data_IF_339285560766
#
_entry.id   IF_339285560766
#
_cell.length_a   1.000
_cell.length_b   1.000
_cell.length_c   1.000
_cell.angle_alpha   90.00
_cell.angle_beta   90.00
_cell.angle_gamma   90.00
#
_symmetry.space_group_name_H-M   'P 1'
#
loop_
_entity.id
_entity.type
_entity.pdbx_description
1 polymer ?
#
# COMPACT_ATOMS: atom_id res chain seq x y z
N UNK A 1 19.68 19.90 15.18
CA UNK A 1 19.21 19.54 13.77
C UNK A 1 18.12 18.32 14.70
N UNK A 2 16.61 18.21 14.68
CA UNK A 2 15.55 17.40 15.00
C UNK A 2 16.10 15.48 14.49
N UNK A 3 16.90 14.74 15.49
CA UNK A 3 17.06 13.19 14.15
C UNK A 3 15.41 13.18 14.32
N UNK A 4 15.16 13.26 13.11
CA UNK A 4 13.33 12.71 12.82
C UNK A 4 13.48 10.94 12.79
N UNK A 5 12.93 10.41 13.25
CA UNK A 5 12.83 8.85 13.79
C UNK A 5 11.31 8.78 13.15
N UNK A 6 11.23 7.86 12.06
CA UNK A 6 10.48 7.46 10.99
C UNK A 6 9.52 6.92 12.04
N UNK A 7 10.17 5.43 12.51
CA UNK A 7 9.79 4.30 13.34
C UNK A 7 10.36 3.96 14.23
N UNK A 8 10.01 4.10 15.62
CA UNK A 8 10.85 2.87 17.03
C UNK A 8 9.70 2.06 17.37
N UNK A 9 10.21 1.29 17.72
CA UNK A 9 9.29 0.58 18.36
C UNK A 9 10.71 -0.05 19.45
N UNK A 10 9.82 -0.06 20.65
CA UNK A 10 10.41 -0.56 21.97
C UNK A 10 9.89 -2.28 22.37
N UNK A 11 10.70 -2.93 22.29
CA UNK A 11 10.68 -4.53 22.93
C UNK A 11 9.73 -4.80 24.07
N UNK A 12 8.79 -5.46 24.12
CA UNK A 12 8.44 -5.58 25.47
C UNK A 12 8.67 -6.87 26.31
N UNK A 13 8.74 -6.97 27.36
CA UNK A 13 9.40 -7.82 28.43
C UNK A 13 9.04 -9.31 28.24
N UNK A 14 7.70 -10.11 28.01
CA UNK A 14 7.97 -10.79 27.04
C UNK A 14 7.95 -11.37 25.76
N UNK A 15 8.67 -10.48 25.03
CA UNK A 15 8.51 -10.63 23.74
C UNK A 15 10.22 -11.17 23.12
N UNK A 16 9.86 -12.00 21.84
CA UNK A 16 10.64 -12.96 21.42
C UNK A 16 11.46 -11.77 19.91
N UNK A 17 12.80 -11.65 19.89
CA UNK A 17 13.69 -10.39 18.66
C UNK A 17 12.78 -10.90 17.20
N UNK A 18 12.41 -12.14 16.91
CA UNK A 18 11.73 -12.19 15.72
C UNK A 18 10.45 -11.71 15.85
N UNK A 19 9.73 -11.62 16.78
CA UNK A 19 8.43 -11.39 16.50
C UNK A 19 8.23 -9.33 16.59
N UNK A 20 9.60 -8.62 17.16
CA UNK A 20 9.89 -7.98 17.27
C UNK A 20 9.86 -7.11 16.01
N UNK A 21 10.79 -7.50 15.31
CA UNK A 21 11.46 -7.40 14.14
C UNK A 21 9.82 -7.20 13.09
N UNK A 22 8.81 -8.19 13.18
CA UNK A 22 7.87 -8.75 12.19
C UNK A 22 6.97 -7.49 12.71
N UNK A 23 6.80 -6.45 13.82
CA UNK A 23 6.36 -5.44 13.99
C UNK A 23 6.74 -4.37 13.28
N UNK A 24 7.75 -4.10 13.45
CA UNK A 24 8.92 -2.99 12.99
C UNK A 24 8.66 -2.99 11.23
N UNK A 25 8.43 -4.03 10.71
CA UNK A 25 8.35 -4.32 9.42
C UNK A 25 7.28 -4.25 8.89
N UNK A 26 5.74 -4.18 9.74
CA UNK A 26 4.70 -4.42 9.28
C UNK A 26 4.38 -2.59 9.38
N UNK A 27 4.59 -2.18 10.35
CA UNK A 27 5.14 -0.38 10.57
C UNK A 27 5.44 -0.06 9.78
N UNK A 28 6.40 -0.20 9.01
CA UNK A 28 7.18 0.35 8.35
C UNK A 28 6.60 0.61 6.80
N UNK A 29 5.91 -0.65 6.11
CA UNK A 29 5.03 -1.16 5.20
C UNK A 29 3.36 -0.43 5.54
N UNK A 30 2.70 -0.39 6.51
CA UNK A 30 1.84 0.21 6.67
C UNK A 30 1.89 2.04 6.62
N UNK A 31 2.94 2.59 7.07
CA UNK A 31 3.39 3.98 6.94
C UNK A 31 4.17 3.96 5.16
N UNK A 32 4.56 3.15 4.43
CA UNK A 32 4.58 3.43 3.04
C UNK A 32 5.89 3.57 3.09
N UNK A 33 6.89 3.77 3.82
CA UNK A 33 8.07 4.49 4.06
C UNK A 33 9.33 4.05 2.86
N UNK A 34 9.30 2.57 2.56
CA UNK A 34 10.20 2.60 1.09
C UNK A 34 9.01 3.51 -0.24
N UNK A 35 7.98 2.88 -0.17
CA UNK A 35 7.29 3.94 -1.80
C UNK A 35 7.41 5.50 -1.20
N UNK A 36 7.36 6.02 0.27
CA UNK A 36 7.62 7.45 -0.01
C UNK A 36 8.94 7.94 -0.38
N UNK A 37 10.27 6.96 0.21
CA UNK A 37 11.41 7.36 -0.03
C UNK A 37 11.94 7.27 -1.64
N UNK A 38 11.30 6.19 -2.25
CA UNK A 38 11.73 6.45 -3.60
C UNK A 38 10.49 7.14 -4.25
N UNK A 39 9.66 7.98 -3.86
CA UNK A 39 8.97 8.95 -4.46
C UNK A 39 9.95 9.65 -4.71
N UNK A 40 10.58 10.50 -3.54
CA UNK A 40 11.16 11.63 -3.34
C UNK A 40 12.27 11.81 -4.07
N UNK A 41 13.23 10.63 -4.30
CA UNK A 41 14.35 10.16 -5.10
C UNK A 41 15.00 10.69 -6.16
N UNK A 42 13.92 11.15 -6.91
CA UNK A 42 13.90 12.23 -8.32
C UNK A 42 13.07 13.29 -8.60
N UNK A 43 13.24 14.37 -8.76
CA UNK A 43 12.32 15.26 -9.41
C UNK A 43 11.23 14.54 -10.33
N UNK A 44 10.30 15.00 -10.09
CA UNK A 44 8.91 14.65 -11.22
C UNK A 44 8.09 15.87 -11.48
N UNK A 45 8.23 16.17 -12.78
CA UNK A 45 7.56 17.28 -13.62
C UNK A 45 6.15 17.11 -12.43
N UNK A 46 5.33 17.66 -12.92
CA UNK A 46 3.76 18.02 -12.99
C UNK A 46 3.26 17.66 -14.15
N UNK A 47 2.49 16.85 -14.12
CA UNK A 47 1.69 15.95 -15.51
C UNK A 47 0.56 17.31 -15.79
N UNK A 48 0.52 17.20 -17.06
CA UNK A 48 -0.63 17.83 -17.77
C UNK A 48 -1.89 17.48 -17.17
N UNK A 49 -3.45 18.29 -17.22
CA UNK A 49 -4.37 17.48 -17.01
C UNK A 49 -4.84 16.42 -17.98
N UNK A 50 -4.60 16.53 -19.54
CA UNK A 50 -4.98 15.92 -20.23
C UNK A 50 -4.16 14.31 -19.88
N UNK A 51 -3.06 14.45 -19.78
CA UNK A 51 -2.60 13.02 -19.06
C UNK A 51 -2.98 12.58 -17.43
N UNK A 52 -3.68 13.25 -16.51
CA UNK A 52 -4.12 12.93 -15.32
C UNK A 52 -5.68 12.16 -15.64
N UNK A 53 -6.25 13.48 -16.76
CA UNK A 53 -7.94 12.54 -17.43
C UNK A 53 -7.58 11.32 -18.04
N UNK A 54 -6.51 11.22 -18.50
CA UNK A 54 -6.57 9.64 -19.17
C UNK A 54 -6.10 8.56 -18.79
N UNK A 55 -5.21 8.62 -16.97
CA UNK A 55 -5.09 7.75 -15.94
C UNK A 55 -6.04 7.66 -15.56
N UNK A 56 -7.32 8.44 -15.17
CA UNK A 56 -8.44 8.38 -14.66
C UNK A 56 -9.17 7.61 -15.13
N UNK A 57 -9.31 7.86 -16.59
CA UNK A 57 -10.23 6.96 -17.26
C UNK A 57 -10.32 5.65 -17.20
N UNK A 58 -8.87 5.39 -17.02
CA UNK A 58 -8.03 3.65 -17.24
C UNK A 58 -8.61 3.33 -16.10
N UNK A 59 -8.55 4.41 -15.32
CA UNK A 59 -8.69 3.89 -13.56
C UNK A 59 -10.27 3.63 -13.64
N UNK A 60 -11.12 4.74 -13.83
CA UNK A 60 -12.40 4.31 -13.76
C UNK A 60 -13.01 2.92 -14.68
N UNK A 61 -12.53 2.77 -16.00
CA UNK A 61 -12.77 1.49 -17.21
C UNK A 61 -12.60 0.09 -16.12
N UNK A 62 -11.15 0.17 -15.40
CA UNK A 62 -11.08 -0.84 -14.82
C UNK A 62 -11.59 -1.10 -13.70
N UNK A 63 -12.76 -0.47 -12.83
CA UNK A 63 -13.05 -0.19 -11.60
C UNK A 63 -14.64 -0.79 -12.27
N UNK A 64 -14.86 -0.23 -13.30
CA UNK A 64 -16.13 -1.16 -13.99
C UNK A 64 -16.25 -2.42 -14.42
N UNK A 65 -14.88 -3.01 -15.05
CA UNK A 65 -15.04 -4.10 -15.54
C UNK A 65 -14.67 -4.79 -14.40
N UNK A 66 -14.21 -4.52 -13.32
CA UNK A 66 -14.03 -5.46 -11.69
C UNK A 66 -16.00 -5.56 -11.39
N UNK A 67 -16.43 -4.57 -11.40
CA UNK A 67 -17.60 -4.16 -10.73
C UNK A 67 -18.95 -5.22 -11.40
N UNK A 68 -18.98 -5.21 -13.16
CA UNK A 68 -19.31 -6.11 -14.09
C UNK A 68 -18.80 -7.53 -13.54
N UNK A 69 -17.36 -8.29 -13.55
CA UNK A 69 -17.31 -9.39 -13.35
C UNK A 69 -17.41 -9.90 -12.15
N UNK A 70 -17.68 -9.01 -11.15
CA UNK A 70 -18.33 -9.12 -9.70
C UNK A 70 -19.50 -9.80 -9.47
N UNK A 71 -20.71 -8.74 -10.14
CA UNK A 71 -22.06 -8.72 -10.70
C UNK A 71 -22.35 -10.41 -11.32
N UNK A 72 -21.70 -10.92 -12.12
CA UNK A 72 -21.27 -12.08 -13.34
C UNK A 72 -21.04 -13.36 -12.58
N UNK A 73 -20.64 -12.91 -10.91
CA UNK A 73 -20.67 -14.34 -10.12
C UNK A 73 -18.64 -14.80 -10.96
N UNK A 74 -18.53 -14.08 -11.42
CA UNK A 74 -16.67 -14.70 -12.18
C UNK A 74 -15.37 -14.24 -11.19
N UNK A 75 -16.10 -13.39 -10.26
CA UNK A 75 -14.99 -12.92 -8.99
C UNK A 75 -15.82 -13.08 -8.08
N UNK A 76 -15.25 -13.83 -6.87
CA UNK A 76 -15.73 -13.82 -5.49
C UNK A 76 -14.91 -12.98 -4.73
N UNK A 77 -15.82 -12.13 -4.18
CA UNK A 77 -15.86 -10.88 -3.13
C UNK A 77 -14.58 -11.55 -1.80
N UNK A 78 -15.34 -12.69 -1.34
CA UNK A 78 -14.57 -13.25 0.01
C UNK A 78 -12.62 -14.03 -0.71
N UNK A 79 -12.64 -14.54 -2.08
CA UNK A 79 -11.43 -14.32 -2.47
C UNK A 79 -10.23 -13.50 -2.44
N UNK A 80 -10.74 -12.03 -2.42
CA UNK A 80 -9.96 -10.94 -2.38
C UNK A 80 -9.97 -10.36 -0.94
N UNK A 81 -10.35 -10.37 -0.42
CA UNK A 81 -9.54 -11.14 1.36
C UNK A 81 -9.32 -12.39 2.20
N UNK A 82 -8.94 -13.18 1.27
CA UNK A 82 -8.90 -14.74 1.53
C UNK A 82 -7.02 -14.79 1.87
N UNK A 83 -6.49 -13.45 0.98
CA UNK A 83 -4.73 -13.68 0.96
C UNK A 83 -4.15 -13.28 2.42
N UNK A 84 -5.14 -13.50 3.19
CA UNK A 84 -4.87 -13.56 4.40
C UNK A 84 -5.49 -14.75 5.73
N UNK A 85 -6.06 -15.81 5.11
CA UNK A 85 -5.91 -17.02 5.45
C UNK A 85 -5.89 -18.50 5.31
N UNK A 86 -4.87 -18.38 5.80
CA UNK A 86 -3.79 -19.68 5.78
C UNK A 86 -2.57 -19.62 5.24
#
# INVERSE_FOLDING_TARGET
>A
MKRAILVDIQRSKNENQKATLRRFSRQSKELQLVRKIRSHRYHIRSKSKNVERTHTLSSLARRKQFNTLVKLGKIDLSDTTRRHKK
#
